data_IF_961634339794
#
_entry.id   IF_961634339794
#
_cell.length_a   1.000
_cell.length_b   1.000
_cell.length_c   1.000
_cell.angle_alpha   90.00
_cell.angle_beta   90.00
_cell.angle_gamma   90.00
#
_symmetry.space_group_name_H-M   'P 1'
#
loop_
_entity.id
_entity.type
_entity.pdbx_description
1 polymer ?
#
# COMPACT_ATOMS: atom_id res chain seq x y z
N UNK A 1 16.36 40.72 -1.92
CA UNK A 1 17.19 39.71 -2.62
C UNK A 1 18.40 39.21 -1.73
N UNK A 2 18.54 38.12 -1.24
CA UNK A 2 19.93 38.21 0.08
C UNK A 2 20.79 37.35 -1.32
N UNK A 3 21.96 38.49 -0.99
CA UNK A 3 22.94 37.68 -2.06
C UNK A 3 23.95 37.04 -1.13
N UNK A 4 24.84 36.42 -1.83
CA UNK A 4 25.73 35.45 -1.60
C UNK A 4 27.48 36.19 -2.16
N UNK A 5 28.27 36.75 -1.66
CA UNK A 5 29.38 37.06 -1.97
C UNK A 5 30.32 35.81 -2.35
N UNK A 6 31.48 36.15 -3.42
CA UNK A 6 32.28 35.05 -3.88
C UNK A 6 33.47 34.44 -2.95
N UNK A 7 32.76 34.00 -1.59
CA UNK A 7 33.98 33.72 -0.59
C UNK A 7 33.30 32.09 -0.33
N UNK A 8 34.79 31.41 -0.33
CA UNK A 8 34.48 30.18 -0.01
C UNK A 8 33.77 29.83 1.65
N UNK A 9 33.05 28.60 1.62
CA UNK A 9 32.02 28.53 2.75
C UNK A 9 30.97 29.45 3.04
N UNK A 10 30.48 30.31 2.64
CA UNK A 10 29.44 31.89 2.71
C UNK A 10 28.58 30.33 2.48
N UNK A 11 27.32 30.44 3.35
CA UNK A 11 25.96 29.87 3.45
C UNK A 11 24.72 30.67 3.90
N UNK A 12 23.84 30.33 2.96
CA UNK A 12 22.36 30.82 3.44
C UNK A 12 21.45 29.38 4.12
N UNK A 13 20.91 29.96 5.03
CA UNK A 13 19.88 29.19 5.46
C UNK A 13 18.33 29.44 5.36
N UNK A 14 17.58 28.47 4.91
CA UNK A 14 16.47 28.77 5.06
C UNK A 14 15.57 27.74 6.30
N UNK A 15 15.69 28.27 7.10
CA UNK A 15 15.45 27.29 8.70
C UNK A 15 14.04 26.65 8.36
N UNK A 16 12.63 27.41 8.30
CA UNK A 16 11.81 26.57 8.11
C UNK A 16 11.48 25.44 6.69
N UNK A 17 12.51 25.69 6.05
CA UNK A 17 12.53 24.59 4.44
C UNK A 17 13.76 23.35 4.65
N UNK A 18 14.66 23.64 5.86
CA UNK A 18 15.83 22.62 5.63
C UNK A 18 16.33 23.16 4.76
N UNK A 19 15.89 24.36 4.00
CA UNK A 19 17.36 23.92 2.34
C UNK A 19 18.76 25.07 3.13
N UNK A 20 19.61 24.69 2.44
CA UNK A 20 21.02 25.43 2.70
C UNK A 20 21.86 25.65 1.00
N UNK A 21 22.34 26.56 0.97
CA UNK A 21 22.91 27.09 -0.51
C UNK A 21 24.24 27.63 -0.01
N UNK A 22 25.34 26.64 -0.21
CA UNK A 22 26.96 26.97 0.02
C UNK A 22 27.65 27.16 -1.24
N UNK A 23 28.59 27.85 -0.82
CA UNK A 23 29.57 27.83 -1.67
C UNK A 23 30.84 26.88 -1.82
N UNK A 24 31.07 25.71 -2.55
CA UNK A 24 31.62 24.80 -1.79
C UNK A 24 32.87 25.67 -2.68
N UNK A 25 33.51 26.04 -3.98
CA UNK A 25 34.42 26.29 -4.32
C UNK A 25 34.44 27.74 -5.01
N UNK A 26 35.80 28.26 -5.45
CA UNK A 26 35.89 29.68 -6.12
C UNK A 26 37.06 29.60 -7.22
N UNK A 27 36.89 29.42 -8.02
CA UNK A 27 37.97 29.23 -8.99
C UNK A 27 37.55 30.72 -10.24
N UNK A 28 38.69 31.54 -9.85
CA UNK A 28 38.95 32.78 -10.97
C UNK A 28 37.39 33.16 -10.60
N UNK A 29 36.63 33.44 -11.87
CA UNK A 29 35.45 34.27 -12.27
C UNK A 29 34.10 32.98 -11.96
N UNK A 30 34.80 31.35 -11.82
CA UNK A 30 33.60 30.06 -11.79
C UNK A 30 33.39 30.29 -10.46
N UNK A 31 32.32 30.09 -9.75
CA UNK A 31 31.60 29.78 -8.63
C UNK A 31 30.91 28.38 -8.57
N UNK A 32 31.78 27.62 -7.78
CA UNK A 32 30.92 26.03 -7.34
C UNK A 32 29.70 25.97 -6.41
N UNK A 33 28.45 26.20 -6.53
CA UNK A 33 27.74 26.26 -5.46
C UNK A 33 26.85 24.89 -5.20
N UNK A 34 27.00 24.68 -3.94
CA UNK A 34 26.11 23.17 -3.42
C UNK A 34 24.71 23.82 -2.60
N UNK A 35 23.44 23.21 -3.44
CA UNK A 35 22.36 23.57 -2.84
C UNK A 35 22.32 21.88 -2.23
N UNK A 36 21.92 22.39 -0.62
CA UNK A 36 21.61 21.16 -0.15
C UNK A 36 20.08 21.11 0.60
N UNK A 37 19.59 20.49 0.09
CA UNK A 37 17.76 20.44 0.01
C UNK A 37 17.56 19.10 0.72
N UNK A 38 15.93 19.05 1.68
CA UNK A 38 15.69 17.51 1.91
C UNK A 38 15.14 17.29 0.63
N UNK A 39 14.72 15.60 0.98
CA UNK A 39 14.39 14.82 -0.58
C UNK A 39 13.10 15.40 -0.87
N UNK A 40 12.34 15.91 -0.32
CA UNK A 40 11.29 16.17 -0.18
C UNK A 40 11.03 17.92 -1.34
N UNK A 41 11.83 18.24 -1.85
CA UNK A 41 12.32 19.83 -2.36
C UNK A 41 12.62 19.51 -3.73
N UNK A 42 11.92 19.58 -4.58
CA UNK A 42 12.70 19.40 -5.92
C UNK A 42 13.87 20.49 -6.62
N UNK A 43 14.94 20.42 -6.16
CA UNK A 43 15.90 21.07 -7.21
C UNK A 43 15.53 21.07 -8.69
N UNK A 44 15.61 21.80 -9.59
CA UNK A 44 15.00 21.58 -10.87
C UNK A 44 16.10 22.14 -11.59
N UNK A 45 17.01 22.15 -12.68
CA UNK A 45 17.60 22.96 -13.52
C UNK A 45 17.13 23.72 -14.54
N UNK A 46 16.50 24.68 -15.07
CA UNK A 46 16.22 25.45 -16.54
C UNK A 46 16.68 24.88 -17.55
N UNK A 47 17.36 24.35 -17.52
CA UNK A 47 17.93 23.84 -18.72
C UNK A 47 18.11 22.24 -18.80
N UNK A 48 16.94 21.34 -18.29
CA UNK A 48 16.87 20.03 -18.43
C UNK A 48 15.06 20.02 -18.71
N UNK A 49 14.54 21.11 -19.19
CA UNK A 49 12.88 21.05 -19.47
C UNK A 49 12.89 20.44 -20.93
N UNK A 50 12.32 19.74 -21.26
CA UNK A 50 12.42 19.39 -22.24
C UNK A 50 10.87 19.83 -22.44
N UNK A 51 10.72 20.75 -23.34
CA UNK A 51 9.82 21.92 -23.65
C UNK A 51 8.17 20.87 -24.76
N UNK A 52 8.43 19.42 -24.18
CA UNK A 52 7.49 18.47 -24.98
C UNK A 52 6.98 17.43 -24.39
N UNK A 53 5.57 17.75 -23.47
CA UNK A 53 4.63 17.46 -23.22
C UNK A 53 3.94 17.94 -22.15
N UNK A 54 2.64 18.90 -22.74
CA UNK A 54 1.84 19.15 -21.69
C UNK A 54 1.00 17.57 -21.15
N UNK A 55 0.76 18.09 -20.17
CA UNK A 55 -0.68 17.04 -19.29
C UNK A 55 0.02 15.63 -19.16
N UNK A 56 0.85 15.09 -18.49
CA UNK A 56 0.72 13.70 -17.56
C UNK A 56 0.46 13.83 -15.91
N UNK A 57 -0.49 13.08 -15.35
CA UNK A 57 -0.69 13.38 -13.98
C UNK A 57 0.22 12.80 -12.99
N UNK A 58 -0.37 13.20 -11.38
CA UNK A 58 1.02 12.68 -10.51
C UNK A 58 1.87 11.46 -10.86
N UNK A 59 3.41 11.54 -11.06
CA UNK A 59 3.95 11.08 -11.38
C UNK A 59 4.35 9.49 -10.46
N UNK A 60 4.64 8.44 -10.87
CA UNK A 60 4.49 7.31 -10.40
C UNK A 60 5.14 7.17 -9.21
N UNK A 61 5.39 6.92 -7.72
CA UNK A 61 5.95 7.23 -6.52
C UNK A 61 7.02 5.89 -6.82
N UNK A 62 7.95 6.39 -7.11
CA UNK A 62 9.24 5.41 -7.02
C UNK A 62 9.98 5.54 -5.89
N UNK A 63 9.48 4.66 -4.72
CA UNK A 63 10.14 4.19 -3.83
C UNK A 63 11.92 3.65 -4.38
N UNK A 64 12.87 4.98 -3.88
CA UNK A 64 14.17 4.55 -3.91
C UNK A 64 14.88 3.89 -2.41
N UNK A 65 14.61 2.30 -2.60
CA UNK A 65 14.90 1.42 -1.70
C UNK A 65 16.64 1.72 -1.31
N UNK A 66 17.09 1.98 0.02
CA UNK A 66 18.52 1.83 0.19
C UNK A 66 19.64 1.23 -0.49
N UNK A 67 20.63 1.10 -0.80
CA UNK A 67 21.82 0.60 -1.56
C UNK A 67 21.91 -0.94 -0.82
N UNK A 68 22.03 -0.71 0.37
CA UNK A 68 22.12 -2.31 0.97
C UNK A 68 20.46 -3.12 1.25
N UNK A 69 19.65 -2.08 1.40
CA UNK A 69 18.22 -2.90 1.13
C UNK A 69 18.12 -3.46 -0.11
N UNK A 70 18.78 -2.73 -1.54
CA UNK A 70 18.40 -3.21 -2.44
C UNK A 70 19.31 -4.42 -2.95
N UNK A 71 20.30 -4.66 -2.58
CA UNK A 71 21.37 -5.91 -2.23
C UNK A 71 20.42 -6.93 -1.31
N UNK A 72 20.19 -6.93 -0.62
CA UNK A 72 19.67 -7.69 0.62
C UNK A 72 18.19 -8.20 -0.04
N UNK A 73 17.21 -7.36 -0.60
CA UNK A 73 15.94 -7.83 -1.06
C UNK A 73 16.34 -8.60 -2.77
N UNK A 74 17.23 -8.00 -3.17
CA UNK A 74 17.41 -8.70 -4.58
C UNK A 74 18.67 -10.01 -4.26
N UNK A 75 19.21 -10.17 -3.25
CA UNK A 75 19.74 -11.47 -2.52
C UNK A 75 18.41 -12.48 -2.10
N UNK A 76 17.63 -12.15 -1.35
CA UNK A 76 16.52 -12.99 -0.92
C UNK A 76 15.34 -13.24 -2.13
N UNK A 77 15.81 -12.58 -3.17
CA UNK A 77 14.03 -12.56 -4.04
C UNK A 77 15.27 -13.93 -5.13
N UNK A 78 16.14 -13.98 -5.01
CA UNK A 78 17.00 -14.59 -6.28
C UNK A 78 17.35 -15.98 -5.49
N UNK A 79 17.18 -15.74 -3.91
CA UNK A 79 17.26 -17.14 -3.44
C UNK A 79 15.96 -17.68 -3.82
N UNK A 80 14.56 -16.73 -3.42
CA UNK A 80 13.34 -17.70 -3.81
C UNK A 80 13.29 -18.27 -5.09
N UNK A 81 13.64 -17.73 -6.22
CA UNK A 81 13.65 -17.97 -7.39
C UNK A 81 14.25 -19.25 -7.62
N UNK A 82 15.12 -19.36 -7.26
CA UNK A 82 15.98 -20.80 -7.11
C UNK A 82 15.19 -21.73 -6.88
N UNK A 83 14.93 -21.79 -5.47
CA UNK A 83 13.93 -22.87 -4.37
C UNK A 83 12.83 -22.83 -5.26
N UNK A 84 11.89 -21.82 -5.73
CA UNK A 84 10.90 -22.31 -6.54
C UNK A 84 10.98 -23.25 -7.79
N UNK A 85 12.45 -22.36 -8.59
CA UNK A 85 12.39 -23.44 -9.70
C UNK A 85 13.38 -25.03 -9.59
N UNK A 86 14.18 -25.33 -8.56
CA UNK A 86 13.94 -26.64 -7.78
C UNK A 86 12.54 -27.58 -7.84
N UNK A 87 11.69 -26.40 -6.70
CA UNK A 87 10.70 -27.54 -6.73
C UNK A 87 9.87 -27.64 -7.70
N UNK A 88 9.95 -26.74 -8.68
CA UNK A 88 8.54 -26.80 -10.12
C UNK A 88 9.81 -27.95 -10.52
N UNK A 89 11.28 -28.32 -10.75
CA UNK A 89 11.69 -29.27 -11.69
C UNK A 89 11.93 -30.57 -10.56
N UNK A 90 11.35 -30.16 -9.71
CA UNK A 90 11.46 -32.33 -8.52
C UNK A 90 10.14 -31.81 -8.72
N UNK A 91 9.24 -31.34 -8.89
CA UNK A 91 7.47 -31.67 -9.06
C UNK A 91 6.76 -32.51 -10.44
N UNK A 92 7.64 -32.27 -11.13
CA UNK A 92 7.63 -32.97 -12.71
C UNK A 92 8.33 -34.20 -12.91
N UNK A 93 8.72 -35.05 -11.43
CA UNK A 93 9.41 -36.15 -11.75
C UNK A 93 9.21 -36.65 -10.55
N UNK A 94 8.48 -36.58 -9.57
CA UNK A 94 8.55 -37.06 -8.37
C UNK A 94 8.04 -38.25 -7.51
N UNK A 95 8.02 -39.64 -7.48
CA UNK A 95 7.50 -40.09 -6.26
C UNK A 95 7.63 -39.94 -4.54
N UNK A 96 6.56 -40.94 -4.02
CA UNK A 96 6.15 -40.60 -2.97
C UNK A 96 7.32 -40.24 -2.12
N UNK A 97 8.43 -40.92 -2.09
CA UNK A 97 9.41 -40.36 -1.33
C UNK A 97 10.48 -38.74 -1.47
N UNK A 98 10.00 -38.37 -2.44
CA UNK A 98 10.22 -36.90 -2.80
C UNK A 98 9.55 -36.06 -2.61
N UNK A 99 8.37 -36.01 -2.01
CA UNK A 99 6.24 -35.05 -1.57
C UNK A 99 7.51 -35.10 -0.93
N UNK A 100 7.91 -35.07 0.47
CA UNK A 100 8.57 -34.85 1.76
C UNK A 100 9.73 -33.51 2.05
N UNK A 101 10.29 -33.78 0.75
CA UNK A 101 11.61 -33.01 0.68
C UNK A 101 10.62 -31.47 -0.01
N UNK A 102 9.70 -31.32 -0.91
CA UNK A 102 9.04 -30.56 -1.57
C UNK A 102 8.48 -30.32 -0.51
N UNK A 103 7.68 -30.63 0.48
CA UNK A 103 6.69 -29.81 1.57
C UNK A 103 7.85 -28.88 2.39
N UNK A 104 8.69 -29.68 2.84
CA UNK A 104 9.69 -28.96 3.57
C UNK A 104 10.64 -27.86 2.91
N UNK A 105 10.58 -27.66 1.37
CA UNK A 105 11.18 -27.02 0.58
C UNK A 105 10.20 -25.77 0.17
N UNK A 106 8.77 -26.05 0.27
CA UNK A 106 7.66 -25.25 0.47
C UNK A 106 7.67 -24.29 1.20
N UNK A 107 7.57 -25.02 2.93
CA UNK A 107 7.81 -24.51 4.18
C UNK A 107 9.18 -23.76 4.54
N UNK A 108 10.14 -23.99 3.57
CA UNK A 108 11.27 -22.71 3.73
C UNK A 108 11.14 -21.82 2.63
N UNK A 109 10.30 -21.76 1.68
CA UNK A 109 10.01 -20.80 0.66
C UNK A 109 9.01 -19.65 1.72
N UNK A 110 7.89 -20.30 2.39
CA UNK A 110 7.22 -19.52 3.18
C UNK A 110 7.74 -18.82 4.14
N UNK A 111 8.47 -19.46 5.21
CA UNK A 111 9.93 -18.74 6.17
C UNK A 111 10.39 -17.85 5.33
N UNK A 112 10.95 -17.99 3.98
CA UNK A 112 11.32 -16.77 3.79
C UNK A 112 10.50 -15.43 3.12
N UNK A 113 9.69 -15.91 2.54
CA UNK A 113 8.87 -14.59 2.29
C UNK A 113 8.22 -13.85 3.31
N UNK A 114 8.08 -14.62 4.88
CA UNK A 114 7.58 -14.49 5.93
C UNK A 114 8.89 -13.43 6.81
N UNK A 115 10.08 -14.23 6.64
CA UNK A 115 10.82 -13.49 7.35
C UNK A 115 11.02 -11.66 6.62
N UNK A 116 11.06 -11.25 5.22
CA UNK A 116 10.89 -10.81 4.09
C UNK A 116 10.04 -9.40 4.06
N UNK A 117 8.83 -10.22 5.49
CA UNK A 117 7.72 -9.74 5.53
C UNK A 117 7.96 -9.10 7.40
N UNK A 118 8.20 -9.68 7.78
CA UNK A 118 8.45 -9.76 9.45
C UNK A 118 9.24 -8.97 9.72
N UNK A 119 10.47 -9.17 9.26
CA UNK A 119 11.76 -7.58 10.01
C UNK A 119 13.04 -7.69 9.35
N UNK A 120 13.50 -7.08 8.50
CA UNK A 120 14.40 -6.05 8.17
C UNK A 120 14.53 -4.85 7.43
N UNK A 121 13.98 -5.08 6.17
CA UNK A 121 13.68 -4.55 4.96
C UNK A 121 12.83 -3.31 5.15
N UNK A 122 12.06 -3.29 5.45
CA UNK A 122 11.09 -1.72 5.93
C UNK A 122 10.93 -1.28 7.23
N UNK A 123 11.74 -1.98 8.40
CA UNK A 123 12.09 -0.90 9.73
C UNK A 123 12.94 -1.05 10.31
N UNK A 124 14.15 -1.00 9.26
CA UNK A 124 15.66 0.00 9.91
C UNK A 124 15.95 1.22 9.66
N UNK A 125 15.43 1.78 7.91
CA UNK A 125 15.67 3.54 7.63
C UNK A 125 13.62 3.54 8.18
N UNK A 126 13.85 4.96 8.96
CA UNK A 126 13.07 5.60 9.04
C UNK A 126 12.24 6.38 8.02
N UNK A 127 12.00 5.85 6.88
CA UNK A 127 10.65 5.51 5.21
C UNK A 127 9.82 5.67 6.16
N UNK A 128 9.00 6.64 7.18
CA UNK A 128 7.85 6.62 7.08
C UNK A 128 7.19 6.29 5.73
N UNK A 129 6.79 5.59 5.12
CA UNK A 129 5.84 6.14 4.12
C UNK A 129 4.74 7.07 4.51
N UNK A 130 4.84 7.88 3.82
CA UNK A 130 3.89 8.86 3.88
C UNK A 130 2.41 8.66 3.61
N UNK A 131 1.78 8.70 4.05
CA UNK A 131 0.30 8.00 4.29
C UNK A 131 -0.20 8.16 2.61
N UNK A 132 -0.47 7.45 2.07
CA UNK A 132 -1.08 7.44 0.98
C UNK A 132 -2.53 7.90 1.37
N UNK A 133 -2.74 9.02 1.41
CA UNK A 133 -4.49 9.58 1.63
C UNK A 133 -4.79 10.15 0.37
N UNK A 134 -5.94 10.26 0.10
CA UNK A 134 -6.21 11.31 -0.85
C UNK A 134 -5.27 12.52 -0.93
N UNK A 135 -5.02 12.78 -2.30
CA UNK A 135 -4.27 14.22 -2.48
C UNK A 135 -5.40 15.00 -1.97
N UNK A 136 -5.48 15.69 -0.68
CA UNK A 136 -5.48 16.92 0.22
C UNK A 136 -6.14 17.01 1.86
N UNK A 137 -5.54 16.48 2.22
CA UNK A 137 -5.52 16.38 3.42
C UNK A 137 -6.33 16.88 4.44
N UNK A 138 -8.12 15.93 3.64
CA UNK A 138 -8.94 15.63 4.76
C UNK A 138 -8.57 14.12 5.30
N UNK A 139 -9.16 14.11 6.82
CA UNK A 139 -9.19 12.13 7.14
C UNK A 139 -9.74 11.76 6.33
N UNK A 140 -9.04 10.40 5.80
CA UNK A 140 -9.32 9.48 4.96
C UNK A 140 -10.65 8.62 5.64
N UNK A 141 -11.87 8.50 5.15
CA UNK A 141 -12.83 8.47 5.93
C UNK A 141 -12.83 6.72 7.31
N UNK A 142 -13.79 6.27 7.46
CA UNK A 142 -13.76 5.28 8.51
C UNK A 142 -13.85 4.17 7.63
N UNK A 143 -13.40 3.04 8.20
CA UNK A 143 -13.10 1.94 7.20
C UNK A 143 -13.62 0.58 8.34
N UNK A 144 -14.27 -0.46 7.87
CA UNK A 144 -14.40 -1.33 8.96
C UNK A 144 -14.14 -2.92 7.80
N UNK A 145 -13.11 -3.39 8.48
CA UNK A 145 -12.41 -4.67 8.09
C UNK A 145 -13.00 -6.06 8.79
N UNK A 146 -13.37 -7.05 8.29
CA UNK A 146 -14.39 -7.62 8.59
C UNK A 146 -13.78 -9.14 7.87
N UNK A 147 -12.94 -9.90 8.92
CA UNK A 147 -12.14 -11.19 8.34
C UNK A 147 -12.34 -12.10 9.77
N UNK A 148 -12.25 -13.25 9.91
CA UNK A 148 -11.99 -14.12 10.73
C UNK A 148 -10.68 -14.39 11.23
N UNK A 149 -9.58 -14.35 10.18
CA UNK A 149 -8.50 -14.56 10.59
C UNK A 149 -7.68 -13.23 10.96
N UNK A 150 -7.07 -13.67 12.39
CA UNK A 150 -6.82 -12.05 13.06
C UNK A 150 -5.37 -11.29 12.71
N UNK A 151 -4.76 -12.30 12.21
CA UNK A 151 -3.86 -11.59 11.30
C UNK A 151 -3.86 -11.32 10.00
N UNK A 152 -4.74 -11.57 9.18
CA UNK A 152 -5.43 -11.07 7.81
C UNK A 152 -5.84 -9.74 8.52
N UNK A 153 -6.56 -9.65 9.35
CA UNK A 153 -7.81 -8.44 9.56
C UNK A 153 -6.58 -7.44 10.10
N UNK A 154 -5.64 -7.82 10.85
CA UNK A 154 -4.57 -6.52 11.46
C UNK A 154 -4.07 -5.93 10.51
N UNK A 155 -3.17 -6.83 9.54
CA UNK A 155 -2.70 -6.61 8.59
C UNK A 155 -3.15 -5.57 7.18
N UNK A 156 -4.53 -6.20 6.86
CA UNK A 156 -5.56 -5.12 6.03
C UNK A 156 -5.67 -3.64 7.17
N UNK A 157 -5.82 -4.10 8.00
CA UNK A 157 -5.98 -2.46 9.13
C UNK A 157 -4.95 -1.65 9.39
N UNK A 158 -3.92 -2.51 9.46
CA UNK A 158 -2.64 -1.82 9.27
C UNK A 158 -2.43 -0.96 8.18
N UNK A 159 -2.57 -1.39 7.24
CA UNK A 159 -2.56 -0.36 5.88
C UNK A 159 -2.97 0.71 5.60
N UNK A 160 -4.41 0.02 6.01
CA UNK A 160 -5.52 1.25 5.89
C UNK A 160 -5.10 2.42 6.77
N UNK A 161 -5.21 2.32 8.11
CA UNK A 161 -4.46 2.91 9.29
C UNK A 161 -3.05 3.85 8.30
N UNK A 162 -2.17 3.26 7.80
CA UNK A 162 -0.87 3.97 7.32
C UNK A 162 -1.60 4.55 6.05
N UNK A 163 -2.43 4.36 4.93
CA UNK A 163 -3.29 5.19 4.12
C UNK A 163 -3.99 6.16 4.72
N UNK A 164 -4.00 6.53 5.80
CA UNK A 164 -4.62 7.67 6.91
C UNK A 164 -6.38 7.26 7.17
N UNK A 165 -6.99 6.51 6.75
CA UNK A 165 -8.20 6.01 6.89
C UNK A 165 -8.08 5.34 8.87
N UNK A 166 -9.75 6.36 9.52
CA UNK A 166 -9.70 5.37 10.26
C UNK A 166 -10.27 4.05 10.55
N UNK A 167 -9.78 2.82 11.42
CA UNK A 167 -10.43 1.29 10.91
C UNK A 167 -10.85 0.71 12.16
N UNK A 168 -11.79 0.47 12.23
CA UNK A 168 -12.31 -0.31 13.04
C UNK A 168 -12.43 -2.05 12.60
N UNK A 169 -12.16 -2.71 13.23
CA UNK A 169 -12.18 -4.11 12.86
C UNK A 169 -13.15 -5.05 13.47
N UNK A 170 -13.68 -6.45 12.85
CA UNK A 170 -14.20 -7.13 13.18
C UNK A 170 -14.02 -8.62 12.49
N UNK A 171 -14.69 -9.71 13.55
CA UNK A 171 -14.07 -11.32 13.45
C UNK A 171 -14.95 -11.75 12.98
N UNK A 172 -16.31 -11.38 12.87
CA UNK A 172 -17.20 -11.70 12.07
C UNK A 172 -17.95 -10.69 11.96
N UNK A 173 -19.20 -11.43 11.08
CA UNK A 173 -20.48 -10.62 10.42
C UNK A 173 -21.78 -10.27 11.63
N UNK A 174 -21.27 -10.67 12.67
CA UNK A 174 -21.97 -9.99 13.88
C UNK A 174 -21.35 -9.04 14.53
N UNK A 175 -20.54 -9.11 14.96
CA UNK A 175 -19.34 -8.04 15.67
C UNK A 175 -19.53 -6.75 14.73
N UNK A 176 -19.67 -7.09 12.97
CA UNK A 176 -19.93 -5.68 11.84
C UNK A 176 -21.05 -5.34 12.19
N UNK A 177 -22.27 -6.08 12.32
CA UNK A 177 -23.41 -5.70 12.90
C UNK A 177 -23.71 -4.86 13.94
N UNK A 178 -22.90 -5.74 14.94
CA UNK A 178 -23.08 -4.86 16.53
C UNK A 178 -22.34 -3.50 16.44
N UNK A 179 -20.76 -3.41 16.15
CA UNK A 179 -20.70 -2.18 15.46
C UNK A 179 -21.80 -0.69 14.75
N UNK A 180 -21.89 -1.84 13.64
CA UNK A 180 -23.16 -0.56 13.14
C UNK A 180 -24.51 -0.09 13.69
N UNK A 181 -24.74 -1.13 14.43
CA UNK A 181 -25.97 -0.70 15.29
C UNK A 181 -25.33 0.19 16.59
N UNK A 182 -23.85 0.11 17.01
CA UNK A 182 -23.84 0.87 18.11
C UNK A 182 -23.44 2.70 17.60
N UNK A 183 -23.32 2.36 16.23
CA UNK A 183 -23.28 4.40 15.49
C UNK A 183 -22.06 3.94 14.98
N UNK A 184 -21.51 3.48 14.32
CA UNK A 184 -20.31 3.25 13.57
C UNK A 184 -20.87 3.37 12.05
N UNK A 185 -20.00 4.21 11.45
CA UNK A 185 -20.60 4.61 10.43
C UNK A 185 -19.29 4.71 9.20
N UNK A 186 -18.99 3.64 8.85
CA UNK A 186 -17.44 3.52 7.58
C UNK A 186 -18.16 3.95 6.70
N UNK A 187 -17.24 4.64 5.88
CA UNK A 187 -17.44 5.13 4.59
C UNK A 187 -17.61 4.17 3.69
N UNK A 188 -16.78 2.63 4.25
CA UNK A 188 -16.65 1.45 3.47
C UNK A 188 -15.88 0.30 4.00
N UNK A 189 -16.90 -0.57 3.91
CA UNK A 189 -16.41 -2.28 4.36
C UNK A 189 -15.61 -3.21 3.77
N UNK A 190 -14.44 -3.66 4.00
CA UNK A 190 -14.02 -4.81 3.64
C UNK A 190 -14.33 -5.87 4.53
N UNK A 191 -15.06 -6.98 3.43
CA UNK A 191 -15.57 -8.69 3.95
C UNK A 191 -15.27 -9.24 3.34
N UNK A 192 -14.46 -10.53 4.11
CA UNK A 192 -14.03 -11.68 3.84
C UNK A 192 -15.41 -12.54 3.39
N UNK A 193 -15.35 -13.30 2.49
CA UNK A 193 -16.90 -14.30 1.62
C UNK A 193 -16.09 -15.36 2.38
N UNK A 194 -14.79 -16.03 3.13
CA UNK A 194 -14.86 -17.24 3.52
C UNK A 194 -14.44 -17.45 4.89
N UNK A 195 -15.61 -17.09 5.62
CA UNK A 195 -15.53 -16.70 7.05
C UNK A 195 -16.51 -18.22 7.72
N UNK A 196 -15.89 -18.92 8.45
CA UNK A 196 -16.21 -20.24 8.83
C UNK A 196 -17.38 -20.51 9.51
N UNK A 197 -17.32 -19.20 10.29
CA UNK A 197 -18.79 -18.93 11.60
C UNK A 197 -19.72 -18.12 11.08
N UNK A 198 -19.19 -17.64 10.01
CA UNK A 198 -20.48 -16.20 9.61
C UNK A 198 -20.67 -16.15 8.19
N UNK A 199 -21.84 -16.16 7.41
CA UNK A 199 -21.79 -16.17 6.03
C UNK A 199 -21.33 -14.28 5.40
N UNK A 200 -20.51 -14.28 4.76
CA UNK A 200 -20.18 -12.64 3.95
C UNK A 200 -21.39 -12.07 3.50
N UNK A 201 -21.56 -13.08 2.48
CA UNK A 201 -22.62 -12.86 1.67
C UNK A 201 -24.19 -13.04 2.06
N UNK A 202 -24.55 -13.29 3.40
CA UNK A 202 -25.09 -13.11 4.32
C UNK A 202 -24.58 -11.48 5.14
N UNK A 203 -24.27 -11.39 5.20
CA UNK A 203 -23.94 -10.03 6.27
C UNK A 203 -24.14 -8.39 4.72
N UNK A 204 -23.56 -9.04 3.44
CA UNK A 204 -23.40 -8.43 2.24
C UNK A 204 -25.04 -7.92 2.24
N UNK A 205 -26.02 -9.07 2.30
CA UNK A 205 -27.58 -9.09 1.98
C UNK A 205 -28.46 -8.11 2.70
N UNK A 206 -27.86 -8.24 4.38
CA UNK A 206 -28.06 -7.78 5.55
C UNK A 206 -27.89 -6.07 5.77
N UNK A 207 -26.86 -5.55 5.37
CA UNK A 207 -26.42 -4.55 4.72
C UNK A 207 -27.23 -3.49 3.62
N UNK A 208 -27.80 -4.42 2.86
CA UNK A 208 -28.81 -4.04 1.63
C UNK A 208 -29.53 -3.78 1.91
N UNK A 209 -30.38 -4.92 2.42
CA UNK A 209 -31.99 -4.63 3.22
C UNK A 209 -31.85 -3.30 4.33
N UNK A 210 -31.22 -2.38 4.34
CA UNK A 210 -31.44 -1.43 5.47
C UNK A 210 -30.79 -0.03 4.78
N UNK A 211 -31.59 0.49 4.80
CA UNK A 211 -31.52 1.98 4.36
C UNK A 211 -30.30 2.98 4.55
N UNK A 212 -30.75 2.99 6.37
CA UNK A 212 -29.34 3.44 7.25
C UNK A 212 -28.39 3.36 6.61
N UNK A 213 -27.68 2.19 6.09
CA UNK A 213 -26.61 1.79 5.73
C UNK A 213 -26.23 1.40 3.97
N UNK A 214 -27.16 1.86 3.66
CA UNK A 214 -27.43 2.25 2.13
C UNK A 214 -26.42 2.84 1.31
N UNK A 215 -25.78 3.72 2.17
CA UNK A 215 -24.46 4.50 1.45
C UNK A 215 -23.12 4.10 1.85
N UNK A 216 -22.82 2.75 2.48
CA UNK A 216 -21.73 2.06 2.80
C UNK A 216 -21.28 1.53 1.68
N UNK A 217 -19.83 1.97 1.50
CA UNK A 217 -19.58 1.04 -0.21
C UNK A 217 -18.88 -0.12 0.84
N UNK A 218 -19.27 -1.43 -0.18
CA UNK A 218 -18.95 -2.61 -0.20
C UNK A 218 -18.00 -3.31 -1.02
N UNK A 219 -16.74 -3.50 -0.46
CA UNK A 219 -16.07 -4.40 -0.92
C UNK A 219 -15.59 -5.86 -0.28
N UNK A 220 -15.55 -6.84 -1.32
CA UNK A 220 -15.26 -8.24 -1.12
C UNK A 220 -14.30 -8.58 -1.10
N UNK A 221 -13.28 -9.20 -0.33
CA UNK A 221 -12.56 -10.01 -0.36
C UNK A 221 -12.66 -11.87 -0.46
N UNK A 222 -11.66 -12.26 -1.42
CA UNK A 222 -12.29 -13.37 -1.68
C UNK A 222 -11.12 -14.20 -2.24
N UNK A 223 -10.84 -16.12 -2.05
CA UNK A 223 -10.12 -16.50 -2.63
C UNK A 223 -10.46 -17.17 -4.23
N UNK A 224 -11.56 -17.13 -4.14
CA UNK A 224 -12.44 -17.12 -5.72
C UNK A 224 -13.11 -16.01 -6.41
N UNK A 225 -13.20 -16.49 -7.37
CA UNK A 225 -13.94 -15.16 -8.34
C UNK A 225 -15.20 -14.74 -7.99
N UNK A 226 -15.92 -13.73 -8.26
CA UNK A 226 -17.49 -13.24 -7.83
C UNK A 226 -18.34 -14.39 -8.78
N UNK A 227 -17.90 -15.15 -9.67
CA UNK A 227 -18.44 -15.70 -10.40
C UNK A 227 -18.43 -17.29 -10.07
N UNK A 228 -17.79 -17.92 -9.39
CA UNK A 228 -17.66 -19.01 -8.45
C UNK A 228 -18.74 -19.07 -7.48
N UNK A 229 -19.35 -17.78 -7.28
CA UNK A 229 -20.27 -17.53 -5.82
C UNK A 229 -21.60 -18.17 -6.63
N UNK A 230 -21.63 -18.10 -7.78
CA UNK A 230 -23.10 -18.16 -8.36
C UNK A 230 -24.20 -16.84 -8.21
N UNK A 231 -25.00 -16.74 -9.19
CA UNK A 231 -25.81 -15.62 -8.95
C UNK A 231 -26.01 -14.79 -8.12
N UNK A 232 -26.06 -14.14 -7.93
CA UNK A 232 -26.38 -12.88 -7.11
C UNK A 232 -25.65 -12.95 -5.72
N UNK A 233 -24.55 -13.52 -5.65
CA UNK A 233 -23.14 -13.68 -4.64
C UNK A 233 -22.41 -12.23 -4.67
N UNK A 234 -22.56 -11.52 -5.46
CA UNK A 234 -21.98 -10.03 -5.44
C UNK A 234 -22.93 -8.64 -5.36
N UNK A 235 -24.17 -9.58 -6.01
CA UNK A 235 -25.72 -8.44 -5.56
C UNK A 235 -25.58 -7.55 -4.47
N UNK A 236 -24.87 -6.11 -4.54
CA UNK A 236 -25.00 -5.26 -3.56
C UNK A 236 -23.54 -4.93 -3.28
N UNK A 237 -22.30 -5.40 -3.76
CA UNK A 237 -20.85 -5.25 -3.36
C UNK A 237 -20.77 -3.88 -4.67
N UNK A 238 -19.98 -2.75 -4.52
CA UNK A 238 -18.95 -2.47 -5.09
C UNK A 238 -18.01 -2.38 -5.78
N UNK A 239 -17.26 -3.95 -4.67
CA UNK A 239 -16.37 -4.53 -5.71
C UNK A 239 -15.90 -5.67 -5.37
N UNK A 240 -15.08 -6.24 -6.27
CA UNK A 240 -14.28 -7.52 -5.80
C UNK A 240 -13.13 -7.57 -5.92
N UNK A 241 -12.55 -8.56 -4.70
CA UNK A 241 -10.81 -8.34 -4.90
C UNK A 241 -10.58 -9.76 -4.31
N UNK A 242 -9.64 -10.67 -5.26
CA UNK A 242 -9.18 -12.04 -5.40
C UNK A 242 -8.15 -12.02 -4.18
N UNK A 243 -7.91 -12.92 -3.57
CA UNK A 243 -6.60 -13.45 -2.63
C UNK A 243 -6.09 -13.95 -3.58
N UNK A 244 -4.57 -13.43 -3.81
CA UNK A 244 -3.57 -12.96 -2.64
C UNK A 244 -3.98 -11.18 -3.33
N UNK A 245 -4.49 -10.90 -2.23
CA UNK A 245 -5.12 -9.36 -2.68
C UNK A 245 -3.80 -8.33 -2.60
N UNK A 246 -3.68 -7.52 -2.93
CA UNK A 246 -2.83 -6.27 -3.12
C UNK A 246 -3.17 -5.47 -2.60
N UNK A 247 -2.83 -5.02 -1.20
CA UNK A 247 -3.90 -3.78 -0.39
C UNK A 247 -3.93 -2.28 -1.49
N UNK A 248 -2.56 -2.44 -1.87
CA UNK A 248 -2.39 -0.94 -2.87
C UNK A 248 -4.05 -0.84 -3.84
N UNK A 249 -4.30 -2.14 -4.57
CA UNK A 249 -5.78 -1.88 -5.57
C UNK A 249 -7.16 -1.73 -4.32
N UNK A 250 -6.80 -1.88 -3.46
CA UNK A 250 -7.92 -0.93 -2.64
C UNK A 250 -8.35 0.21 -2.58
N UNK A 251 -7.02 0.82 -2.94
CA UNK A 251 -6.45 2.59 -2.23
C UNK A 251 -6.87 3.16 -3.39
N UNK A 252 -6.41 2.72 -4.66
CA UNK A 252 -6.60 3.43 -6.00
C UNK A 252 -8.58 3.03 -6.13
N UNK A 253 -9.08 1.99 -6.09
CA UNK A 253 -10.47 1.74 -6.28
C UNK A 253 -11.18 2.73 -5.20
N UNK A 254 -10.81 2.95 -4.24
CA UNK A 254 -11.58 3.73 -2.98
C UNK A 254 -11.39 5.66 -3.52
N UNK A 255 -10.13 5.71 -3.95
CA UNK A 255 -9.67 7.32 -4.52
C UNK A 255 -10.28 7.06 -6.15
N UNK A 256 -10.72 6.48 -6.51
CA UNK A 256 -11.33 6.28 -7.97
C UNK A 256 -12.74 6.73 -7.90
N UNK A 257 -13.42 5.95 -7.01
CA UNK A 257 -14.99 5.94 -6.23
C UNK A 257 -14.78 7.53 -5.65
N UNK A 258 -14.24 8.41 -4.98
CA UNK A 258 -13.89 9.47 -4.12
C UNK A 258 -14.02 10.55 -5.08
N UNK A 259 -13.27 10.49 -6.39
CA UNK A 259 -12.97 11.03 -7.45
C UNK A 259 -14.32 11.02 -8.58
N UNK A 260 -14.79 10.05 -8.80
CA UNK A 260 -15.93 9.88 -9.26
C UNK A 260 -17.40 10.31 -8.68
N UNK A 261 -17.51 10.42 -7.77
CA UNK A 261 -18.52 10.80 -6.46
C UNK A 261 -18.27 12.58 -6.79
N UNK A 262 -16.90 13.10 -7.14
CA UNK A 262 -17.01 14.77 -6.54
C UNK A 262 -17.31 15.21 -7.83
N UNK A 263 -17.25 14.39 -9.46
CA UNK A 263 -17.71 15.11 -10.83
C UNK A 263 -19.36 14.92 -10.99
N UNK A 264 -20.07 14.26 -9.91
CA UNK A 264 -21.16 14.53 -10.16
C UNK A 264 -22.07 15.52 -9.28
N UNK A 265 -21.51 16.20 -8.44
CA UNK A 265 -22.18 17.37 -7.63
C UNK A 265 -21.97 18.61 -8.21
#
# INVERSE_FOLDING_TARGET
MLVLSRHKNQKIRFPGQGISVEILEVRGSKVSIGVDAPIEVRVLRDEIEDHSKGAHGPAPHVIRLPKNLRHELRNTLHELSLMLHVYHRRGAAAGAADTIDADKMFEAVIQRIEDLSGHRVLGRTGVVARPVGPPGGQPAGRALVVDDNDNERELLAGFLRMCGYGVQTARDGLEAIELLRSGERPAFMLIDMQMPRCDGARLLKMIRERKEWAKITLFVISGNSAEDYGPGSADGCTGWFQKPLDPRRIVDELVRIEEGSASVA
#
